data_IF_953923989071
#
_entry.id   IF_953923989071
#
_cell.length_a   1.000
_cell.length_b   1.000
_cell.length_c   1.000
_cell.angle_alpha   90.00
_cell.angle_beta   90.00
_cell.angle_gamma   90.00
#
_symmetry.space_group_name_H-M   'P 1'
#
loop_
_entity.id
_entity.type
_entity.pdbx_description
1 polymer ?
#
# COMPACT_ATOMS: atom_id res chain seq x y z
N UNK A 1 0.08 -8.58 21.07
CA UNK A 1 -0.20 -6.97 20.65
C UNK A 1 -0.81 -7.64 18.77
N UNK A 2 -1.43 -6.46 18.51
CA UNK A 2 -2.06 -7.16 16.93
C UNK A 2 -0.56 -7.06 16.16
N UNK A 3 -0.55 -7.54 14.93
CA UNK A 3 0.58 -7.96 14.11
C UNK A 3 0.20 -5.87 12.94
N UNK A 4 1.59 -5.44 13.23
CA UNK A 4 1.00 -4.42 12.19
C UNK A 4 0.87 -4.54 10.88
N UNK A 5 0.88 -5.71 10.39
CA UNK A 5 0.21 -5.59 8.95
C UNK A 5 -1.04 -6.08 8.88
N UNK A 6 -1.63 -5.81 9.32
CA UNK A 6 -3.11 -5.62 9.51
C UNK A 6 -3.98 -7.16 9.33
N UNK A 7 -3.12 -8.23 9.72
CA UNK A 7 -3.92 -9.64 9.58
C UNK A 7 -4.66 -9.84 10.05
N UNK A 8 -4.96 -9.20 11.55
CA UNK A 8 -5.98 -9.70 12.79
C UNK A 8 -5.33 -10.56 13.57
N UNK A 9 -4.08 -11.06 13.24
CA UNK A 9 -3.79 -11.90 14.11
C UNK A 9 -2.54 -11.36 15.16
N UNK A 10 -1.99 -11.93 16.09
CA UNK A 10 -0.88 -11.48 17.09
C UNK A 10 0.03 -11.80 16.00
N UNK A 11 1.49 -10.71 16.73
CA UNK A 11 2.84 -10.49 16.02
C UNK A 11 3.74 -11.70 15.95
N UNK A 12 3.37 -12.84 17.36
CA UNK A 12 3.90 -14.01 17.61
C UNK A 12 3.61 -15.04 16.96
N UNK A 13 2.34 -15.07 15.81
CA UNK A 13 1.28 -15.96 15.52
C UNK A 13 1.37 -15.66 13.62
N UNK A 14 2.04 -14.20 13.52
CA UNK A 14 2.34 -13.94 12.56
C UNK A 14 3.37 -13.42 11.83
N UNK A 15 3.81 -12.45 11.36
CA UNK A 15 5.45 -12.03 10.87
C UNK A 15 6.49 -12.09 11.97
N UNK A 16 6.34 -12.26 13.06
CA UNK A 16 7.82 -12.75 14.07
C UNK A 16 8.54 -13.78 13.58
N UNK A 17 7.27 -14.91 13.59
CA UNK A 17 8.35 -16.13 13.12
C UNK A 17 9.01 -15.51 11.77
N UNK A 18 8.70 -15.48 10.90
CA UNK A 18 9.14 -15.23 9.69
C UNK A 18 10.46 -14.42 9.32
N UNK A 19 9.83 -13.15 10.26
CA UNK A 19 11.37 -12.38 10.76
C UNK A 19 12.27 -12.74 11.20
N UNK A 20 11.77 -13.82 12.07
CA UNK A 20 13.30 -14.89 12.84
C UNK A 20 13.39 -15.64 11.97
N UNK A 21 13.46 -15.63 11.12
CA UNK A 21 13.78 -16.87 9.64
C UNK A 21 13.11 -17.68 9.37
N UNK A 22 11.76 -18.32 9.58
CA UNK A 22 11.22 -19.20 9.45
C UNK A 22 10.43 -18.55 8.04
N UNK A 23 10.46 -20.12 6.95
CA UNK A 23 10.07 -19.59 5.42
C UNK A 23 8.62 -19.50 5.16
N UNK A 24 8.62 -18.15 4.92
CA UNK A 24 7.18 -17.53 4.65
C UNK A 24 6.21 -18.58 3.65
N UNK A 25 4.92 -19.02 4.13
CA UNK A 25 4.32 -19.86 3.38
C UNK A 25 3.56 -18.99 1.91
N UNK A 26 3.70 -18.29 1.76
CA UNK A 26 4.01 -17.37 0.77
C UNK A 26 3.92 -15.77 0.25
N UNK A 27 4.02 -15.51 -0.65
CA UNK A 27 4.59 -14.14 -1.37
C UNK A 27 3.92 -13.58 -0.50
N UNK A 28 2.47 -13.23 -0.45
CA UNK A 28 1.85 -12.48 0.78
C UNK A 28 2.12 -11.98 1.94
N UNK A 29 2.54 -13.45 2.67
CA UNK A 29 2.85 -13.74 3.85
C UNK A 29 4.17 -12.74 4.04
N UNK A 30 5.17 -13.46 3.00
CA UNK A 30 5.92 -12.71 2.97
C UNK A 30 6.47 -11.07 2.96
N UNK A 31 5.70 -10.03 1.87
CA UNK A 31 4.86 -8.95 1.64
C UNK A 31 4.50 -8.22 3.17
N UNK A 32 3.48 -9.13 3.96
CA UNK A 32 3.38 -8.83 5.47
C UNK A 32 4.47 -9.03 6.52
N UNK A 33 5.17 -9.95 6.24
CA UNK A 33 6.12 -9.65 7.43
C UNK A 33 7.02 -8.40 6.66
N UNK A 34 7.77 -8.06 5.52
CA UNK A 34 8.45 -6.78 4.89
C UNK A 34 7.55 -5.50 5.92
N UNK A 35 6.38 -5.91 5.66
CA UNK A 35 5.92 -4.48 5.72
C UNK A 35 6.45 -3.89 7.47
N UNK A 36 5.56 -5.46 8.46
CA UNK A 36 6.34 -5.44 9.65
C UNK A 36 7.33 -4.66 10.10
N UNK A 37 8.92 -5.12 9.21
CA UNK A 37 9.68 -5.25 9.16
C UNK A 37 10.22 -3.53 9.23
N UNK A 38 9.29 -2.87 7.94
CA UNK A 38 9.39 -1.51 7.87
C UNK A 38 9.25 -1.03 9.21
N UNK A 39 8.04 -0.99 10.15
CA UNK A 39 7.47 -0.66 10.99
C UNK A 39 8.65 -0.81 12.25
N UNK A 40 9.18 -1.90 12.06
CA UNK A 40 10.29 -2.10 13.67
C UNK A 40 11.54 -1.41 13.10
N UNK A 41 11.64 -0.69 11.63
CA UNK A 41 12.67 -0.62 11.25
C UNK A 41 14.08 -1.69 11.40
N UNK A 42 13.81 -2.92 10.92
CA UNK A 42 14.42 -3.96 10.83
C UNK A 42 15.04 -4.02 9.47
N UNK A 43 15.90 -3.32 9.12
CA UNK A 43 16.32 -3.24 7.51
C UNK A 43 17.12 -4.50 7.60
N UNK A 44 18.03 -5.10 8.17
CA UNK A 44 18.58 -6.21 8.16
C UNK A 44 17.55 -7.36 7.76
N UNK A 45 16.31 -8.11 8.06
CA UNK A 45 15.40 -8.43 7.62
C UNK A 45 15.10 -7.75 6.19
N UNK A 46 14.61 -6.86 5.85
CA UNK A 46 14.42 -6.18 4.39
C UNK A 46 15.57 -7.23 3.94
N UNK A 47 17.05 -6.24 3.98
CA UNK A 47 18.00 -6.94 2.66
C UNK A 47 17.91 -8.53 2.92
N UNK A 48 17.49 -9.11 3.82
CA UNK A 48 17.62 -10.81 3.83
C UNK A 48 16.57 -11.40 3.17
N UNK A 49 15.66 -10.85 3.28
CA UNK A 49 14.13 -11.08 2.44
C UNK A 49 14.19 -10.53 0.96
N UNK A 50 15.47 -10.10 0.69
CA UNK A 50 15.16 -9.86 -0.96
C UNK A 50 16.66 -10.75 -1.47
N UNK A 51 15.38 -11.13 -3.04
CA UNK A 51 16.92 -11.99 -3.67
C UNK A 51 18.19 -10.65 -3.98
N UNK A 52 18.86 -11.44 -4.44
CA UNK A 52 19.82 -11.09 -4.98
C UNK A 52 20.11 -10.08 -6.36
N UNK A 53 18.95 -10.25 -6.96
CA UNK A 53 19.09 -9.52 -8.41
C UNK A 53 18.07 -8.14 -7.97
N UNK A 54 17.44 -8.29 -6.90
CA UNK A 54 16.96 -6.89 -6.24
C UNK A 54 17.80 -5.86 -5.60
N UNK A 55 18.88 -6.51 -4.85
CA UNK A 55 19.71 -5.75 -4.26
C UNK A 55 20.50 -4.79 -4.80
N UNK A 56 21.25 -5.12 -6.16
CA UNK A 56 21.99 -5.00 -7.00
C UNK A 56 21.43 -2.81 -6.78
N UNK A 57 20.78 -2.73 -7.10
CA UNK A 57 19.71 -1.37 -7.19
C UNK A 57 19.30 -0.87 -6.08
N UNK A 58 19.75 -1.11 -4.79
CA UNK A 58 19.22 -0.40 -3.65
C UNK A 58 19.45 0.19 -3.11
N UNK A 59 19.08 1.45 -2.25
CA UNK A 59 20.11 2.52 -1.68
C UNK A 59 19.62 2.14 -0.32
N UNK A 60 20.45 1.24 0.57
CA UNK A 60 20.14 0.91 1.96
C UNK A 60 20.01 2.40 2.67
N UNK A 61 20.40 3.60 2.75
CA UNK A 61 20.84 4.15 3.07
C UNK A 61 19.26 5.13 3.03
N UNK A 62 18.54 5.12 1.65
CA UNK A 62 17.32 5.96 1.46
C UNK A 62 16.27 4.77 2.30
N UNK A 63 16.46 3.78 2.01
CA UNK A 63 15.50 2.78 2.98
C UNK A 63 15.53 2.87 4.62
N UNK A 64 16.89 2.73 4.92
CA UNK A 64 16.76 3.52 6.66
C UNK A 64 16.43 4.53 6.64
N UNK A 65 16.89 5.69 6.13
CA UNK A 65 16.02 6.46 6.37
C UNK A 65 14.55 6.74 6.28
N UNK A 66 14.12 6.08 5.29
CA UNK A 66 12.34 6.44 4.98
C UNK A 66 11.80 5.53 6.17
N UNK A 67 12.28 4.05 6.37
CA UNK A 67 12.04 3.55 7.71
C UNK A 67 11.70 4.10 8.47
N UNK A 68 12.58 5.09 9.37
CA UNK A 68 12.71 5.90 10.26
C UNK A 68 11.61 7.12 10.05
N UNK A 69 12.12 7.61 9.29
CA UNK A 69 11.25 8.72 9.36
C UNK A 69 9.30 8.87 8.87
N UNK A 70 8.92 7.48 8.43
CA UNK A 70 7.76 7.19 8.45
C UNK A 70 7.27 7.02 9.33
N UNK A 71 6.10 7.21 10.24
CA UNK A 71 5.20 6.89 10.91
C UNK A 71 4.56 5.76 9.68
N UNK A 72 4.64 4.48 10.01
CA UNK A 72 3.33 3.85 9.48
C UNK A 72 2.27 3.78 10.56
N UNK A 73 1.46 3.28 9.41
CA UNK A 73 -0.03 3.40 9.84
C UNK A 73 -0.65 2.26 9.41
N UNK A 74 -0.72 1.69 8.59
CA UNK A 74 -1.52 0.72 7.96
C UNK A 74 -0.97 -0.25 6.34
N UNK A 75 -0.88 -1.28 6.46
CA UNK A 75 -0.52 -2.14 4.96
C UNK A 75 -2.46 -2.37 4.25
N UNK A 76 -2.65 -2.12 3.58
CA UNK A 76 -3.59 -2.37 2.05
C UNK A 76 -3.07 -3.33 1.40
N UNK A 77 -3.39 -4.95 1.33
CA UNK A 77 -3.55 -5.41 0.29
C UNK A 77 -4.43 -5.56 -1.03
N UNK A 78 -4.09 -5.39 -2.37
CA UNK A 78 -5.27 -4.99 -3.13
C UNK A 78 -5.69 -6.19 -3.98
N UNK A 79 -4.41 -6.70 -4.47
CA UNK A 79 -4.20 -8.02 -5.24
C UNK A 79 -3.08 -8.87 -5.20
N UNK A 80 -3.60 -10.39 -5.04
CA UNK A 80 -2.45 -11.06 -4.98
C UNK A 80 -2.95 -12.40 -6.03
N UNK A 81 -1.56 -11.97 -6.95
CA UNK A 81 -1.74 -13.01 -8.29
C UNK A 81 -0.33 -13.83 -7.96
N UNK A 82 -0.95 -15.21 -8.07
CA UNK A 82 -0.08 -16.42 -7.94
C UNK A 82 0.31 -16.48 -6.38
N UNK A 83 1.77 -17.16 -5.44
CA UNK A 83 2.20 -16.77 -4.65
C UNK A 83 2.04 -17.86 -3.61
N UNK A 84 1.49 -18.71 -4.09
CA UNK A 84 0.92 -20.03 -2.68
C UNK A 84 1.87 -21.05 -3.42
N UNK A 85 0.90 -22.22 -2.10
CA UNK A 85 2.44 -23.43 -2.04
C UNK A 85 3.03 -24.18 -3.10
N UNK A 86 2.15 -23.90 -4.15
CA UNK A 86 2.29 -24.38 -5.44
C UNK A 86 3.51 -23.72 -6.57
N UNK A 87 3.60 -22.49 -6.15
CA UNK A 87 4.07 -21.44 -7.09
C UNK A 87 5.36 -21.27 -6.94
N UNK A 88 6.26 -21.05 -7.87
CA UNK A 88 6.93 -20.44 -7.92
C UNK A 88 7.71 -19.18 -7.88
N UNK A 89 6.76 -17.88 -8.44
CA UNK A 89 6.70 -16.67 -8.49
C UNK A 89 5.31 -16.15 -8.01
N UNK A 90 5.31 -15.05 -7.74
CA UNK A 90 4.18 -14.00 -7.25
C UNK A 90 4.00 -12.84 -7.18
N UNK A 91 2.50 -12.44 -7.12
CA UNK A 91 2.82 -10.67 -7.42
C UNK A 91 2.19 -10.35 -6.39
N UNK A 92 2.64 -9.17 -5.58
CA UNK A 92 1.39 -8.41 -4.35
C UNK A 92 1.16 -7.51 -4.89
N UNK A 93 0.24 -6.84 -5.24
CA UNK A 93 -0.09 -4.99 -4.86
C UNK A 93 -0.63 -4.71 -3.85
N UNK A 94 -0.10 -3.85 -3.00
CA UNK A 94 -0.29 -3.32 -1.88
C UNK A 94 -0.35 -1.65 -2.21
N UNK A 95 -0.98 -1.08 -0.98
CA UNK A 95 -0.71 0.19 -0.07
C UNK A 95 0.14 0.27 1.38
N UNK A 96 1.08 1.06 1.21
CA UNK A 96 1.52 1.04 2.61
C UNK A 96 1.49 2.82 3.06
N UNK A 97 0.47 3.30 4.01
CA UNK A 97 0.09 4.34 4.53
C UNK A 97 0.81 4.90 5.16
N UNK A 98 1.62 5.70 5.52
CA UNK A 98 2.15 6.31 6.56
C UNK A 98 1.98 7.71 6.36
N UNK A 99 2.73 8.55 7.81
CA UNK A 99 3.02 9.78 7.66
C UNK A 99 4.36 10.30 7.78
N UNK A 100 4.38 11.63 7.38
CA UNK A 100 5.95 12.21 7.19
C UNK A 100 5.54 13.61 7.15
N UNK A 101 6.23 14.25 8.32
CA UNK A 101 6.63 15.35 8.19
C UNK A 101 4.86 16.07 8.86
N UNK A 102 3.84 15.20 9.44
CA UNK A 102 2.32 15.66 9.78
C UNK A 102 1.43 15.64 8.29
N UNK A 103 1.79 15.21 6.74
CA UNK A 103 1.33 15.31 6.24
C UNK A 103 1.29 13.12 5.76
N UNK A 104 -0.04 12.99 5.07
CA UNK A 104 -0.30 11.76 4.97
C UNK A 104 0.08 11.42 3.79
N UNK A 105 0.66 9.78 3.75
CA UNK A 105 1.28 9.65 2.51
C UNK A 105 0.82 8.36 2.36
N UNK A 106 1.22 7.45 0.65
CA UNK A 106 0.71 5.83 0.80
C UNK A 106 2.07 5.63 -0.71
N UNK A 107 2.68 4.56 -0.31
CA UNK A 107 3.47 3.60 -1.30
C UNK A 107 2.73 2.92 -1.99
N UNK A 108 2.39 2.86 -3.25
CA UNK A 108 1.49 1.72 -3.83
C UNK A 108 2.40 1.10 -4.99
N UNK A 109 2.05 -0.52 -4.76
CA UNK A 109 3.62 -1.00 -5.67
C UNK A 109 2.84 -1.94 -5.86
N UNK A 110 3.56 -2.67 -7.09
CA UNK A 110 3.03 -4.13 -7.54
C UNK A 110 4.61 -4.88 -7.25
N UNK A 111 4.91 -5.80 -6.21
CA UNK A 111 5.77 -6.64 -5.86
C UNK A 111 5.63 -7.97 -6.35
N UNK A 112 7.26 -8.08 -6.82
CA UNK A 112 7.23 -9.66 -7.43
C UNK A 112 7.82 -10.22 -6.30
N UNK A 113 7.84 -11.48 -6.18
CA UNK A 113 8.38 -12.44 -5.16
C UNK A 113 9.09 -13.80 -5.91
N UNK A 114 10.19 -14.60 -5.91
CA UNK A 114 10.32 -15.70 -6.15
C UNK A 114 10.64 -16.85 -5.66
N UNK A 115 10.08 -17.64 -5.27
CA UNK A 115 10.07 -18.55 -4.33
C UNK A 115 11.24 -19.40 -4.50
N UNK A 116 11.97 -19.72 -3.58
CA UNK A 116 14.13 -20.27 -3.45
C UNK A 116 13.27 -21.14 -2.20
N UNK A 117 14.95 -22.55 -2.45
CA UNK A 117 15.01 -22.87 -1.35
C UNK A 117 15.04 -22.28 -0.31
N UNK A 118 15.06 -21.33 0.02
CA UNK A 118 15.33 -20.41 1.63
C UNK A 118 14.09 -19.71 1.61
N UNK A 119 12.67 -19.98 0.70
CA UNK A 119 11.14 -19.66 0.80
C UNK A 119 11.10 -18.69 -0.16
N UNK A 120 9.95 -17.78 0.18
CA UNK A 120 9.95 -16.59 -0.65
C UNK A 120 10.60 -15.12 -0.11
N UNK A 121 11.17 -14.39 -1.62
CA UNK A 121 11.92 -13.61 -1.42
C UNK A 121 11.10 -12.33 -2.40
N UNK A 122 12.01 -11.32 -1.65
CA UNK A 122 10.80 -9.99 -2.94
C UNK A 122 12.17 -9.65 -3.77
N UNK A 123 11.95 -9.76 -5.15
CA UNK A 123 12.70 -9.38 -6.48
C UNK A 123 13.08 -8.50 -6.87
N UNK A 124 11.62 -7.94 -7.10
CA UNK A 124 11.21 -6.32 -8.16
C UNK A 124 10.33 -6.08 -7.50
N UNK A 125 10.00 -4.51 -7.83
CA UNK A 125 8.73 -3.79 -7.53
C UNK A 125 8.47 -2.94 -8.85
N UNK A 126 7.11 -2.62 -9.19
CA UNK A 126 6.64 -1.70 -9.96
C UNK A 126 5.99 -0.84 -9.04
N UNK A 127 6.80 0.42 -8.33
CA UNK A 127 5.99 1.68 -7.93
C UNK A 127 5.33 2.57 -9.12
N UNK A 128 3.78 2.34 -8.35
CA UNK A 128 2.71 3.05 -9.37
C UNK A 128 2.75 4.47 -8.34
N UNK A 129 2.78 4.49 -7.23
CA UNK A 129 2.51 6.26 -6.77
C UNK A 129 3.61 6.20 -5.04
N UNK A 130 4.23 6.93 -4.71
CA UNK A 130 4.71 7.02 -3.52
C UNK A 130 5.14 8.75 -3.53
N UNK A 131 4.38 8.86 -2.43
CA UNK A 131 4.08 10.19 -2.08
C UNK A 131 3.16 10.62 -1.04
N UNK A 132 2.52 12.29 -1.23
CA UNK A 132 1.58 12.78 -0.29
C UNK A 132 0.26 11.85 -0.82
N UNK A 133 -0.87 11.48 0.11
CA UNK A 133 -1.83 10.76 -0.30
C UNK A 133 -2.83 12.22 -1.26
N UNK A 134 -3.11 12.45 -2.64
CA UNK A 134 -4.11 12.61 -2.55
C UNK A 134 -4.97 13.38 -2.34
N UNK A 135 -5.44 14.73 -1.36
CA UNK A 135 -6.42 14.78 -1.16
C UNK A 135 -7.52 14.75 -1.90
N UNK A 136 -8.88 13.88 -1.30
CA UNK A 136 -10.24 13.86 -1.99
C UNK A 136 -10.35 14.82 -3.18
N UNK A 137 -10.54 14.92 -4.25
CA UNK A 137 -10.84 15.62 -5.19
C UNK A 137 -12.50 16.09 -4.32
N UNK A 138 -12.12 17.56 -4.35
CA UNK A 138 -13.52 17.89 -3.62
C UNK A 138 -15.01 17.64 -4.87
N UNK A 139 -15.43 16.90 -3.83
CA UNK A 139 -17.08 16.55 -4.78
C UNK A 139 -17.63 17.36 -5.30
N UNK A 140 -17.27 17.20 -6.72
CA UNK A 140 -18.34 18.04 -8.22
C UNK A 140 -19.75 18.65 -7.35
N UNK A 141 -19.81 19.53 -6.79
CA UNK A 141 -20.94 19.97 -6.40
C UNK A 141 -22.02 19.66 -7.62
N UNK A 142 -23.02 19.54 -7.40
CA UNK A 142 -23.74 19.09 -8.42
C UNK A 142 -24.21 20.91 -9.16
N UNK A 143 -24.21 21.14 -10.48
CA UNK A 143 -24.36 22.43 -10.36
C UNK A 143 -25.50 22.91 -9.91
N UNK A 144 -24.92 24.24 -8.76
CA UNK A 144 -26.09 24.79 -7.78
C UNK A 144 -26.91 25.76 -9.27
N UNK A 145 -28.11 25.42 -9.66
CA UNK A 145 -28.55 26.18 -10.46
C UNK A 145 -29.02 27.57 -9.72
N UNK A 146 -28.53 28.60 -10.08
CA UNK A 146 -29.28 29.48 -9.21
C UNK A 146 -30.24 30.08 -9.96
N UNK A 147 -31.21 30.64 -8.63
CA UNK A 147 -32.59 31.37 -9.12
C UNK A 147 -33.19 31.46 -10.21
N UNK A 148 -31.68 32.70 -10.99
CA UNK A 148 -32.14 33.26 -12.38
C UNK A 148 -31.62 32.48 -13.13
N UNK A 149 -31.12 31.05 -13.28
CA UNK A 149 -30.87 30.19 -14.12
C UNK A 149 -31.50 29.66 -15.41
N UNK A 150 -31.33 29.35 -16.48
CA UNK A 150 -32.59 28.52 -17.06
C UNK A 150 -32.46 27.53 -16.16
N UNK A 151 -33.93 27.29 -16.07
CA UNK A 151 -34.65 26.02 -15.59
C UNK A 151 -34.27 24.41 -16.87
N UNK A 152 -33.59 23.29 -15.79
CA UNK A 152 -32.89 22.54 -16.66
C UNK A 152 -34.06 21.27 -17.39
N UNK A 153 -35.54 21.73 -16.93
CA UNK A 153 -36.84 20.99 -17.53
C UNK A 153 -36.80 21.17 -19.09
N UNK A 154 -36.26 22.01 -19.61
CA UNK A 154 -36.10 22.72 -20.99
C UNK A 154 -36.85 23.55 -21.39
N UNK A 155 -38.26 24.40 -20.68
CA UNK A 155 -39.37 25.36 -20.44
C UNK A 155 -38.76 26.85 -21.01
N UNK A 156 -37.31 26.85 -20.72
CA UNK A 156 -37.17 28.28 -20.86
C UNK A 156 -37.06 29.35 -20.12
N UNK A 157 -37.73 28.75 -18.91
CA UNK A 157 -38.07 29.68 -17.59
C UNK A 157 -36.84 29.66 -16.97
N UNK A 158 -37.03 30.88 -16.33
CA UNK A 158 -35.70 31.34 -14.99
C UNK A 158 -36.19 29.80 -14.23
N UNK A 159 -35.28 29.42 -13.79
CA UNK A 159 -35.01 28.04 -12.51
C UNK A 159 -36.64 28.36 -11.13
N UNK A 160 -36.51 29.72 -10.29
CA UNK A 160 -37.32 30.44 -9.52
C UNK A 160 -39.13 30.76 -10.44
N UNK A 161 -39.31 30.83 -11.92
CA UNK A 161 -40.41 30.81 -12.17
C UNK A 161 -40.72 29.31 -12.75
N UNK A 162 -40.83 28.51 -12.66
CA UNK A 162 -40.42 27.00 -13.04
C UNK A 162 -40.81 26.19 -11.63
N UNK A 163 -39.70 25.21 -11.73
CA UNK A 163 -39.42 24.22 -11.25
C UNK A 163 -38.34 24.37 -9.65
N UNK A 164 -38.05 25.71 -9.48
CA UNK A 164 -37.91 26.43 -8.07
C UNK A 164 -38.63 27.45 -7.74
N UNK A 165 -39.92 27.26 -8.18
CA UNK A 165 -41.00 28.10 -7.32
C UNK A 165 -41.94 27.32 -6.30
#
# INVERSE_FOLDING_TARGET
MSCPCGSGLTLETCCAPIIAGSPAPSAEAMMRARYTAYTQHNIDFIVASTHKDGLDNSDLDAMRAWAEQADWKALEIIQVEAGGEQDKRGLVEFKAHYEMGGVKHHHHEVSGFLRTDKGWLFRDGEVLHSGPSEKPKPAVNEVKIGRNDPCLCGSGKKYKKCCGA
#
